data_IF_604584987939
#
_entry.id   IF_604584987939
#
_cell.length_a   1.000
_cell.length_b   1.000
_cell.length_c   1.000
_cell.angle_alpha   90.00
_cell.angle_beta   90.00
_cell.angle_gamma   90.00
#
_symmetry.space_group_name_H-M   'P 1'
#
loop_
_entity.id
_entity.type
_entity.pdbx_description
1 polymer ?
#
# COMPACT_ATOMS: atom_id res chain seq x y z
N UNK A 1 -23.99 -35.96 -3.74
CA UNK A 1 -22.34 -35.19 -3.56
C UNK A 1 -22.24 -34.17 -2.97
N UNK A 2 -21.00 -34.18 -1.89
CA UNK A 2 -20.65 -33.63 -0.54
C UNK A 2 -20.32 -32.05 -1.54
N UNK A 3 -20.85 -31.04 -0.92
CA UNK A 3 -20.66 -29.72 -1.31
C UNK A 3 -19.22 -30.12 -1.76
N UNK A 4 -18.49 -28.85 -2.53
CA UNK A 4 -17.01 -28.70 -2.47
C UNK A 4 -16.57 -27.92 -1.38
N UNK A 5 -15.56 -28.20 -0.50
CA UNK A 5 -15.09 -27.49 0.54
C UNK A 5 -14.98 -25.77 0.21
N UNK A 6 -14.56 -25.26 -0.51
CA UNK A 6 -15.02 -23.75 -1.72
C UNK A 6 -16.56 -23.61 -1.13
N UNK A 7 -17.15 -24.38 -1.49
CA UNK A 7 -18.70 -24.00 -1.27
C UNK A 7 -19.37 -23.73 0.13
N UNK A 8 -19.08 -24.73 0.70
CA UNK A 8 -18.97 -24.97 2.76
C UNK A 8 -18.38 -23.69 2.99
N UNK A 9 -16.96 -23.19 2.56
CA UNK A 9 -16.37 -22.00 3.20
C UNK A 9 -16.88 -20.66 2.64
N UNK A 10 -17.92 -20.63 1.25
CA UNK A 10 -18.02 -19.24 0.74
C UNK A 10 -19.39 -19.57 1.90
N UNK A 11 -20.74 -19.75 1.88
CA UNK A 11 -21.34 -20.22 3.20
C UNK A 11 -20.93 -19.40 4.28
N UNK A 12 -20.44 -20.27 5.19
CA UNK A 12 -19.79 -19.76 6.58
C UNK A 12 -19.28 -18.68 6.73
N UNK A 13 -18.88 -18.12 5.88
CA UNK A 13 -18.23 -16.65 5.73
C UNK A 13 -19.56 -15.53 4.98
N UNK A 14 -20.72 -16.00 4.92
CA UNK A 14 -21.51 -14.83 4.30
C UNK A 14 -21.54 -14.12 2.94
N UNK A 15 -20.11 -14.48 2.09
CA UNK A 15 -19.65 -13.71 1.32
C UNK A 15 -20.61 -13.92 -0.22
N UNK A 16 -21.02 -12.94 -0.54
CA UNK A 16 -21.86 -12.42 -1.39
C UNK A 16 -21.30 -13.03 -2.41
N UNK A 17 -22.11 -13.80 -3.35
CA UNK A 17 -21.92 -14.21 -4.60
C UNK A 17 -21.04 -13.20 -5.76
N UNK A 18 -20.51 -12.22 -5.64
CA UNK A 18 -20.41 -11.41 -6.47
C UNK A 18 -20.38 -12.03 -8.30
N UNK A 19 -21.41 -11.58 -8.51
CA UNK A 19 -21.94 -11.36 -10.34
C UNK A 19 -20.51 -10.64 -10.99
N UNK A 20 -19.98 -11.66 -11.83
CA UNK A 20 -19.69 -10.75 -12.83
C UNK A 20 -19.81 -9.63 -13.16
N UNK A 21 -18.54 -8.72 -12.80
CA UNK A 21 -18.96 -7.04 -13.04
C UNK A 21 -18.93 -6.53 -14.36
N UNK A 22 -19.74 -6.13 -14.86
CA UNK A 22 -19.68 -6.06 -16.51
C UNK A 22 -17.83 -5.12 -17.10
N UNK A 23 -18.06 -6.01 -18.18
CA UNK A 23 -16.20 -5.88 -18.27
C UNK A 23 -16.44 -4.18 -18.79
N UNK A 24 -15.87 -3.17 -17.91
CA UNK A 24 -15.71 -1.81 -18.08
C UNK A 24 -14.50 -1.59 -18.93
N UNK A 25 -14.93 -1.20 -20.70
CA UNK A 25 -14.34 -1.13 -21.65
C UNK A 25 -13.66 0.20 -21.66
N UNK A 26 -13.59 0.99 -20.36
CA UNK A 26 -12.89 2.40 -20.66
C UNK A 26 -11.28 2.10 -20.34
N UNK A 27 -10.89 2.56 -21.12
CA UNK A 27 -9.56 2.29 -20.94
C UNK A 27 -9.03 3.22 -19.46
N UNK A 28 -8.33 2.56 -18.51
CA UNK A 28 -8.07 2.99 -17.44
C UNK A 28 -6.59 4.29 -17.32
N UNK A 29 -6.11 3.92 -19.12
CA UNK A 29 -4.97 4.77 -19.53
C UNK A 29 -5.24 6.07 -20.18
N UNK A 30 -6.50 5.90 -20.19
CA UNK A 30 -7.16 7.86 -20.78
C UNK A 30 -6.51 8.94 -19.33
N UNK A 31 -5.44 9.35 -19.16
CA UNK A 31 -4.90 10.06 -18.38
C UNK A 31 -6.49 10.69 -17.98
N UNK A 32 -6.73 10.37 -16.51
CA UNK A 32 -7.84 11.65 -16.08
C UNK A 32 -7.15 12.52 -15.20
N UNK A 33 -8.15 13.63 -15.13
CA UNK A 33 -7.69 14.67 -14.68
C UNK A 33 -7.23 14.71 -13.09
N UNK A 34 -5.81 14.64 -13.19
CA UNK A 34 -5.77 14.39 -11.42
C UNK A 34 -5.18 15.44 -11.19
N UNK A 35 -5.50 16.46 -11.42
CA UNK A 35 -4.77 18.05 -11.22
C UNK A 35 -5.42 18.22 -9.75
N UNK A 36 -6.73 18.18 -9.15
CA UNK A 36 -7.03 18.29 -7.86
C UNK A 36 -6.18 17.63 -6.97
N UNK A 37 -5.65 16.81 -7.03
CA UNK A 37 -4.83 16.01 -6.43
C UNK A 37 -3.24 16.42 -6.17
N UNK A 38 -3.10 17.43 -6.73
CA UNK A 38 -1.95 18.04 -6.62
C UNK A 38 -0.51 17.52 -6.75
N UNK A 39 -0.45 16.88 -7.95
CA UNK A 39 0.54 16.06 -7.85
C UNK A 39 1.05 16.39 -9.68
N UNK A 40 1.57 15.19 -10.44
CA UNK A 40 2.31 15.03 -11.74
C UNK A 40 2.12 14.03 -12.15
N UNK A 41 2.07 13.88 -13.47
CA UNK A 41 2.51 12.61 -14.51
C UNK A 41 4.10 12.43 -14.79
N UNK A 42 4.68 11.37 -14.60
CA UNK A 42 5.50 10.87 -14.82
C UNK A 42 5.44 9.27 -16.00
N UNK A 43 6.42 9.00 -16.81
CA UNK A 43 6.71 8.08 -17.68
C UNK A 43 7.72 7.08 -17.06
N UNK A 44 7.27 6.02 -16.92
CA UNK A 44 8.84 5.05 -16.54
C UNK A 44 8.61 3.78 -17.70
N UNK A 45 9.59 2.86 -17.44
CA UNK A 45 9.39 1.69 -18.54
C UNK A 45 8.53 1.08 -18.13
N UNK A 46 7.44 0.52 -17.18
CA UNK A 46 6.03 -0.36 -16.74
C UNK A 46 4.95 0.53 -17.12
N UNK A 47 5.32 1.96 -17.74
CA UNK A 47 4.29 2.91 -18.20
C UNK A 47 3.89 4.27 -17.25
N UNK A 48 2.60 4.86 -17.93
CA UNK A 48 2.61 6.07 -17.18
C UNK A 48 2.28 6.02 -15.60
N UNK A 49 2.67 7.03 -14.49
CA UNK A 49 1.98 6.95 -13.13
C UNK A 49 1.59 8.33 -12.84
N UNK A 50 1.04 8.29 -11.43
CA UNK A 50 0.85 9.74 -11.51
C UNK A 50 1.25 9.54 -9.64
N UNK A 51 1.90 11.08 -9.78
CA UNK A 51 2.93 11.10 -8.19
C UNK A 51 2.61 12.19 -7.54
N UNK A 52 2.68 12.14 -6.04
CA UNK A 52 1.89 13.44 -5.22
C UNK A 52 3.35 13.49 -4.26
N UNK A 53 4.82 14.24 -4.09
CA UNK A 53 5.39 14.43 -2.93
C UNK A 53 4.93 15.60 -1.97
N UNK A 54 5.07 15.29 -0.56
CA UNK A 54 5.12 15.94 0.33
C UNK A 54 6.25 15.36 1.03
N UNK A 55 6.62 16.81 1.36
CA UNK A 55 7.58 17.19 2.53
C UNK A 55 7.40 17.61 3.91
N UNK A 56 7.33 16.59 5.02
CA UNK A 56 7.16 17.61 6.16
C UNK A 56 8.41 17.84 7.50
N UNK A 57 8.12 18.65 8.13
CA UNK A 57 9.16 18.56 9.33
C UNK A 57 8.76 17.19 10.33
N UNK A 58 10.18 17.40 11.00
CA UNK A 58 9.74 16.22 11.84
C UNK A 58 8.93 16.12 13.03
N UNK A 59 8.74 17.31 13.29
CA UNK A 59 7.49 17.80 14.22
C UNK A 59 6.29 17.67 13.95
N UNK A 60 5.76 17.45 12.25
CA UNK A 60 4.55 17.51 11.87
C UNK A 60 3.87 16.31 13.04
N UNK A 61 2.43 17.05 12.72
CA UNK A 61 1.80 15.86 13.80
C UNK A 61 0.55 15.40 12.35
N UNK A 62 0.89 14.12 12.19
CA UNK A 62 -0.33 13.10 11.84
C UNK A 62 -1.01 12.63 12.12
N UNK A 63 -2.31 13.25 12.46
CA UNK A 63 -3.58 13.39 13.03
C UNK A 63 -3.33 13.49 14.28
N UNK A 64 -2.75 12.84 15.78
CA UNK A 64 -2.43 13.35 16.92
C UNK A 64 -0.60 12.19 17.06
N UNK A 65 -0.32 11.91 16.56
CA UNK A 65 0.68 11.58 16.55
C UNK A 65 2.04 12.34 15.70
N UNK A 66 3.51 12.68 15.92
CA UNK A 66 4.59 13.10 15.81
C UNK A 66 5.25 12.60 14.84
N UNK A 67 5.74 13.02 13.49
CA UNK A 67 6.14 11.77 12.83
C UNK A 67 7.74 11.44 13.21
N UNK A 68 8.33 12.23 13.92
CA UNK A 68 9.44 11.75 14.15
C UNK A 68 9.37 10.45 15.49
N UNK A 69 8.00 10.70 15.90
CA UNK A 69 7.76 9.48 16.72
C UNK A 69 8.44 7.97 16.23
N UNK A 70 8.56 7.76 14.95
CA UNK A 70 9.02 6.81 14.24
C UNK A 70 10.70 6.38 14.27
N UNK A 71 11.32 7.37 14.84
CA UNK A 71 12.46 7.09 14.85
C UNK A 71 12.72 6.73 15.97
N UNK A 72 12.20 6.69 17.04
CA UNK A 72 11.93 5.66 18.15
C UNK A 72 11.76 4.62 17.85
N UNK A 73 11.40 3.74 16.93
CA UNK A 73 10.83 2.56 16.92
C UNK A 73 11.65 1.46 17.83
N UNK A 74 11.47 0.60 18.20
CA UNK A 74 12.02 -0.79 19.14
C UNK A 74 12.56 -1.46 17.55
N UNK A 75 13.51 -1.61 17.16
CA UNK A 75 14.30 -2.42 16.01
C UNK A 75 14.55 -3.87 16.33
N UNK A 76 14.61 -4.06 17.94
CA UNK A 76 15.19 -5.50 18.10
C UNK A 76 13.61 -5.90 18.10
N UNK A 77 12.79 -5.49 18.99
CA UNK A 77 10.89 -5.84 18.92
C UNK A 77 10.57 -6.35 17.07
N UNK A 78 10.71 -5.18 16.47
CA UNK A 78 10.76 -5.60 14.91
C UNK A 78 11.56 -6.20 14.32
N UNK A 79 12.74 -6.86 14.40
CA UNK A 79 13.70 -7.58 14.00
C UNK A 79 12.53 -9.16 14.76
N UNK A 80 12.52 -9.17 15.68
CA UNK A 80 11.56 -10.80 16.44
C UNK A 80 10.37 -10.60 15.44
N UNK A 81 9.50 -9.89 15.20
CA UNK A 81 8.13 -9.87 14.65
C UNK A 81 8.55 -10.16 13.24
N UNK A 82 9.56 -9.80 12.43
CA UNK A 82 9.75 -9.99 10.94
C UNK A 82 10.90 -11.39 10.90
N UNK A 83 11.23 -12.09 11.74
CA UNK A 83 12.03 -13.08 11.95
C UNK A 83 13.44 -12.56 10.70
N UNK A 84 13.98 -11.42 10.73
CA UNK A 84 14.96 -11.06 10.39
C UNK A 84 15.65 -10.19 11.13
N UNK A 85 17.25 -10.65 11.89
CA UNK A 85 17.66 -10.53 12.71
C UNK A 85 18.59 -8.83 12.42
N UNK A 86 18.72 -8.66 11.04
CA UNK A 86 19.37 -7.53 10.68
C UNK A 86 18.89 -6.21 10.68
N UNK A 87 17.50 -6.36 10.78
CA UNK A 87 16.87 -5.38 11.37
C UNK A 87 16.89 -4.71 12.68
N UNK A 88 17.63 -5.21 13.71
CA UNK A 88 17.94 -4.68 15.03
C UNK A 88 18.96 -3.79 15.04
N UNK A 89 20.08 -4.03 14.00
CA UNK A 89 21.20 -3.19 13.75
C UNK A 89 20.75 -2.05 13.02
N UNK A 90 19.70 -1.64 12.53
CA UNK A 90 19.39 -0.69 11.80
C UNK A 90 18.26 0.22 12.58
N UNK A 91 19.13 1.43 11.99
CA UNK A 91 17.83 2.46 12.97
C UNK A 91 17.32 3.38 11.63
N UNK A 92 15.87 3.60 12.31
CA UNK A 92 14.87 3.66 11.47
C UNK A 92 15.01 4.94 10.86
N UNK A 93 15.57 5.75 10.88
CA UNK A 93 15.99 6.88 9.78
C UNK A 93 16.70 6.21 8.36
N UNK A 94 17.11 4.89 8.57
CA UNK A 94 17.60 4.32 7.33
C UNK A 94 16.01 3.77 6.56
N UNK A 95 14.96 3.68 7.34
CA UNK A 95 14.07 2.96 6.52
C UNK A 95 13.06 3.72 5.62
N UNK A 96 13.13 2.24 4.39
CA UNK A 96 11.97 2.92 3.21
C UNK A 96 10.59 2.77 4.39
N UNK A 97 9.81 3.21 4.49
CA UNK A 97 7.86 3.15 4.85
C UNK A 97 7.31 2.95 3.97
N UNK A 98 6.67 1.70 3.34
CA UNK A 98 5.78 1.62 2.40
C UNK A 98 4.33 1.15 2.92
N UNK A 99 3.56 1.86 2.32
CA UNK A 99 2.21 0.86 2.60
C UNK A 99 1.26 1.24 0.86
N UNK A 100 0.67 0.13 0.89
CA UNK A 100 -0.17 -0.25 -0.76
C UNK A 100 -1.69 -0.45 -0.71
N UNK A 101 -1.78 0.02 -1.27
CA UNK A 101 -3.46 0.05 -1.47
C UNK A 101 -3.64 -0.72 -3.09
N UNK A 102 -5.11 -2.26 -2.41
CA UNK A 102 -4.65 -2.70 -3.60
C UNK A 102 -5.99 -3.35 -3.71
N UNK A 103 -6.38 -3.42 -5.14
CA UNK A 103 -7.78 -4.67 -5.67
C UNK A 103 -7.58 -5.90 -5.55
N UNK A 104 -8.27 -6.98 -5.17
CA UNK A 104 -8.83 -8.30 -5.78
C UNK A 104 -9.25 -8.70 -7.36
N UNK A 105 -8.26 -9.35 -7.87
CA UNK A 105 -8.20 -9.94 -9.33
C UNK A 105 -9.38 -11.27 -9.71
N UNK A 106 -10.33 -11.60 -8.24
CA UNK A 106 -11.21 -12.28 -8.41
C UNK A 106 -10.66 -13.47 -8.30
N UNK A 107 -9.60 -13.66 -7.45
CA UNK A 107 -8.84 -14.96 -7.04
C UNK A 107 -7.44 -15.55 -8.06
N UNK A 108 -7.07 -14.43 -8.83
CA UNK A 108 -6.02 -14.29 -9.95
C UNK A 108 -5.10 -13.80 -8.75
N UNK A 109 -4.99 -13.20 -7.42
CA UNK A 109 -4.22 -12.14 -7.23
C UNK A 109 -4.72 -10.55 -6.52
N UNK A 110 -3.89 -9.91 -6.66
CA UNK A 110 -4.35 -8.57 -6.39
C UNK A 110 -3.24 -7.18 -6.92
N UNK A 111 -3.67 -6.32 -7.04
CA UNK A 111 -2.96 -5.38 -7.96
C UNK A 111 -2.80 -4.57 -7.25
N UNK A 112 -1.83 -3.91 -6.87
CA UNK A 112 -1.39 -2.15 -6.58
C UNK A 112 -1.59 -1.60 -7.11
N UNK A 113 -2.58 -0.55 -6.69
CA UNK A 113 -2.89 0.76 -7.51
C UNK A 113 -2.73 2.18 -7.29
N UNK A 114 -2.61 1.74 -5.80
CA UNK A 114 -1.52 3.15 -5.17
C UNK A 114 -0.70 2.53 -4.28
N UNK A 115 0.35 3.35 -3.97
CA UNK A 115 1.49 2.93 -2.60
C UNK A 115 2.05 4.05 -2.62
N UNK A 116 2.14 4.21 -1.07
CA UNK A 116 2.74 5.41 0.07
C UNK A 116 4.25 5.19 -0.36
N UNK A 117 5.00 5.88 -0.18
CA UNK A 117 6.33 5.71 -0.03
C UNK A 117 6.92 6.84 0.93
N UNK A 118 7.44 6.58 2.08
CA UNK A 118 8.42 7.77 2.74
C UNK A 118 9.60 7.25 3.53
N UNK A 119 10.39 8.18 3.50
CA UNK A 119 11.59 8.06 4.48
C UNK A 119 11.72 9.07 5.35
N UNK A 120 13.12 9.26 6.16
CA UNK A 120 13.68 10.63 6.61
C UNK A 120 14.44 10.85 6.06
N UNK A 121 14.65 12.02 5.97
CA UNK A 121 15.83 13.19 4.71
C UNK A 121 16.24 13.82 6.11
N UNK A 122 17.53 14.21 5.90
CA UNK A 122 18.63 15.00 6.50
C UNK A 122 19.09 14.61 8.24
N UNK A 123 19.91 14.99 8.51
CA UNK A 123 20.62 14.73 9.36
C UNK A 123 19.71 15.16 10.76
#
# INVERSE_FOLDING_TARGET
MPADLRDRLRAALNQPSRGLPAARSESVTGLPDLSGLGGHWFQSPHGPGYVIESVYEAGHMHGRIPLHRALALDTASLAAQCRDERLAAEHPRDFLYVDTETTGLGGAGAMVFLAGVARFDGS
#
